data_IF_330288225021
#
_entry.id   IF_330288225021
#
_cell.length_a   1.000
_cell.length_b   1.000
_cell.length_c   1.000
_cell.angle_alpha   90.00
_cell.angle_beta   90.00
_cell.angle_gamma   90.00
#
_symmetry.space_group_name_H-M   'P 1'
#
loop_
_entity.id
_entity.type
_entity.pdbx_description
1 polymer ?
#
# COMPACT_ATOMS: atom_id res chain seq x y z
N UNK A 1 1.22 68.52 -13.22
CA UNK A 1 0.56 66.95 -13.42
C UNK A 1 0.97 65.85 -13.86
N UNK A 2 1.69 64.74 -12.75
CA UNK A 2 2.82 64.01 -13.08
C UNK A 2 2.07 62.65 -11.74
N UNK A 3 2.02 62.04 -12.34
CA UNK A 3 1.39 60.75 -11.56
C UNK A 3 2.28 59.75 -11.44
N UNK A 4 2.84 59.83 -9.91
CA UNK A 4 3.75 59.09 -9.03
C UNK A 4 2.40 57.40 -9.15
N UNK A 5 3.05 56.51 -10.16
CA UNK A 5 2.66 54.76 -9.74
C UNK A 5 2.85 54.41 -8.87
N UNK A 6 2.27 54.23 -7.66
CA UNK A 6 2.30 53.03 -6.28
C UNK A 6 2.08 51.64 -6.90
N UNK A 7 2.54 50.79 -6.79
CA UNK A 7 3.01 49.73 -7.23
C UNK A 7 3.67 49.02 -7.40
N UNK A 8 4.55 49.25 -5.82
CA UNK A 8 5.65 48.48 -5.64
C UNK A 8 5.21 47.12 -4.37
N UNK A 9 4.90 46.03 -5.00
CA UNK A 9 4.76 44.56 -4.04
C UNK A 9 5.45 43.97 -4.34
N UNK A 10 6.62 44.02 -3.25
CA UNK A 10 7.74 43.09 -2.94
C UNK A 10 7.39 41.77 -3.16
N UNK A 11 8.11 41.12 -4.07
CA UNK A 11 7.77 39.48 -4.06
C UNK A 11 8.01 39.21 -3.20
N UNK A 12 6.96 38.16 -2.99
CA UNK A 12 6.98 37.22 -1.27
C UNK A 12 8.16 36.41 -1.37
N UNK A 13 9.33 35.98 -0.64
CA UNK A 13 10.13 35.66 -0.78
C UNK A 13 9.79 33.93 -0.82
N UNK A 14 10.44 33.54 -2.13
CA UNK A 14 10.33 31.72 -2.04
C UNK A 14 10.16 30.97 -1.53
N UNK A 15 9.73 30.54 -0.95
CA UNK A 15 9.85 29.38 0.35
C UNK A 15 11.45 28.60 -0.17
N UNK A 16 12.42 28.28 0.50
CA UNK A 16 13.21 27.68 0.29
C UNK A 16 12.41 26.51 -0.04
N UNK A 17 13.16 25.67 -1.44
CA UNK A 17 12.81 24.14 -1.36
C UNK A 17 13.72 23.56 -1.03
N UNK A 18 13.77 22.72 0.40
CA UNK A 18 14.49 21.67 0.79
C UNK A 18 14.81 21.02 -0.58
N UNK A 19 15.97 20.92 -0.42
CA UNK A 19 16.35 20.27 -2.20
C UNK A 19 17.06 18.48 -2.02
N UNK A 20 17.18 17.86 -0.80
CA UNK A 20 17.70 16.52 -0.33
C UNK A 20 17.48 15.37 -0.16
N UNK A 21 15.71 15.88 0.63
CA UNK A 21 14.96 14.65 0.49
C UNK A 21 13.67 14.31 -0.24
N UNK A 22 13.99 13.15 -0.90
CA UNK A 22 13.06 13.01 -1.57
C UNK A 22 11.98 12.20 -1.06
N UNK A 23 11.02 13.07 -1.24
CA UNK A 23 9.44 12.82 -0.59
C UNK A 23 8.97 11.68 -1.00
N UNK A 24 8.86 11.17 0.15
CA UNK A 24 8.09 9.74 0.20
C UNK A 24 6.83 9.77 0.12
N UNK A 25 5.93 8.96 -0.57
CA UNK A 25 4.68 8.93 -0.86
C UNK A 25 4.31 7.79 -1.40
N UNK A 26 2.95 7.32 -1.15
CA UNK A 26 2.78 6.11 -1.64
C UNK A 26 1.61 5.54 0.05
N UNK A 27 0.42 5.67 -0.13
CA UNK A 27 -0.46 4.99 0.61
C UNK A 27 -1.67 4.47 0.27
N UNK A 28 -2.34 3.50 0.95
CA UNK A 28 -3.57 2.91 0.35
C UNK A 28 -4.05 2.78 2.53
N UNK A 29 -4.91 3.45 2.60
CA UNK A 29 -5.56 3.44 3.76
C UNK A 29 -7.22 2.79 3.46
N UNK A 30 -7.97 2.09 3.85
CA UNK A 30 -8.90 1.50 4.23
C UNK A 30 -9.67 1.48 5.39
N UNK A 31 -11.01 2.11 4.99
CA UNK A 31 -11.82 2.04 6.28
C UNK A 31 -13.27 2.19 6.01
N UNK A 32 -14.08 0.67 6.82
CA UNK A 32 -14.89 0.12 6.70
C UNK A 32 -15.74 0.32 8.44
N UNK A 33 -16.82 0.64 8.26
CA UNK A 33 -17.75 1.03 9.30
C UNK A 33 -18.76 0.18 9.36
N UNK A 34 -18.82 -0.63 9.83
CA UNK A 34 -20.27 -1.29 9.96
C UNK A 34 -20.96 -1.26 10.87
N UNK A 35 -22.23 -2.07 11.70
CA UNK A 35 -22.98 -1.54 12.97
C UNK A 35 -22.74 -1.45 13.91
N UNK A 36 -21.57 -2.51 14.32
CA UNK A 36 -20.61 -2.75 15.70
C UNK A 36 -18.83 -2.39 15.60
N UNK A 37 -18.05 -1.87 14.71
CA UNK A 37 -17.21 -2.32 14.42
C UNK A 37 -16.89 -1.28 13.45
N UNK A 38 -15.36 -0.83 13.82
CA UNK A 38 -14.93 0.32 12.68
C UNK A 38 -13.75 -0.81 12.47
N UNK A 39 -12.84 -1.06 10.95
CA UNK A 39 -12.13 -1.53 10.38
C UNK A 39 -10.86 -0.90 10.14
N UNK A 40 -10.12 -0.24 10.13
CA UNK A 40 -9.07 0.18 9.50
C UNK A 40 -7.44 -0.20 8.83
N UNK A 41 -7.55 -0.90 7.44
CA UNK A 41 -6.74 -1.22 7.00
C UNK A 41 -5.47 -0.24 6.90
N UNK A 42 -4.48 -0.67 6.54
CA UNK A 42 -3.01 0.39 5.98
C UNK A 42 -2.28 -0.74 4.74
N UNK A 43 -1.79 -0.14 3.86
CA UNK A 43 -0.52 -0.72 3.16
C UNK A 43 0.73 -0.33 4.26
N UNK A 44 1.72 -0.74 4.11
CA UNK A 44 2.87 -0.53 4.48
C UNK A 44 3.91 -0.19 3.91
N UNK A 45 3.79 -0.21 2.40
CA UNK A 45 4.74 0.65 1.33
C UNK A 45 5.15 2.09 1.54
N UNK A 46 6.04 2.51 1.98
CA UNK A 46 6.85 3.46 1.18
C UNK A 46 7.66 3.34 0.05
N UNK A 47 7.13 4.30 -0.88
CA UNK A 47 8.01 4.64 -1.90
C UNK A 47 8.71 6.27 -2.51
N UNK A 48 9.50 6.22 -3.09
CA UNK A 48 9.88 7.45 -4.07
C UNK A 48 9.25 7.62 -4.66
N UNK A 49 8.22 8.71 -4.93
CA UNK A 49 7.72 9.05 -5.98
C UNK A 49 7.75 9.39 -7.20
N UNK A 50 9.10 9.76 -6.90
CA UNK A 50 10.74 10.28 -8.83
C UNK A 50 10.94 9.32 -9.20
N UNK A 51 11.17 7.92 -8.70
CA UNK A 51 11.43 6.62 -9.01
C UNK A 51 11.20 5.19 -9.17
N UNK A 52 9.63 5.14 -8.84
CA UNK A 52 9.32 3.99 -8.26
C UNK A 52 9.89 3.32 -7.42
N UNK A 53 10.83 3.53 -6.85
CA UNK A 53 11.52 2.94 -5.83
C UNK A 53 11.14 2.80 -4.35
N UNK A 54 10.73 1.97 -4.40
CA UNK A 54 10.41 1.51 -2.49
C UNK A 54 11.49 1.38 -2.08
N UNK A 55 11.35 2.46 -0.93
CA UNK A 55 12.24 2.84 0.12
C UNK A 55 11.79 2.20 1.59
N UNK A 56 10.92 1.81 1.77
CA UNK A 56 10.26 0.85 2.91
C UNK A 56 9.17 -0.21 2.45
N UNK A 57 9.45 -1.37 2.99
CA UNK A 57 7.80 -2.17 2.76
C UNK A 57 7.25 -2.43 3.82
N UNK A 58 7.46 -2.06 4.94
CA UNK A 58 7.57 -2.57 6.38
C UNK A 58 6.63 -1.18 6.92
N UNK A 59 6.33 -0.36 6.92
CA UNK A 59 6.28 0.68 7.93
C UNK A 59 4.91 0.62 8.44
N UNK A 60 4.50 1.43 9.78
CA UNK A 60 3.25 1.71 10.45
C UNK A 60 3.09 2.60 10.24
N UNK A 61 1.43 2.79 9.21
CA UNK A 61 1.00 3.94 9.18
C UNK A 61 -0.27 3.90 9.68
N UNK A 62 -0.28 3.26 11.24
CA UNK A 62 -1.56 3.55 11.80
C UNK A 62 -0.87 3.74 13.40
N UNK A 63 -1.34 4.52 14.06
CA UNK A 63 0.13 4.91 15.50
C UNK A 63 -1.03 5.32 16.36
N UNK A 64 -0.89 4.94 17.42
CA UNK A 64 -1.74 4.98 18.90
C UNK A 64 -1.53 6.63 19.04
N UNK A 65 -2.21 6.96 19.60
CA UNK A 65 -2.52 8.72 20.37
C UNK A 65 -1.98 8.10 22.11
N UNK A 66 -3.47 7.20 22.28
CA UNK A 66 -3.55 6.67 23.20
C UNK A 66 -4.17 5.06 23.43
N UNK A 67 -4.14 4.46 24.49
CA UNK A 67 -4.46 3.19 24.20
C UNK A 67 -6.22 2.90 23.65
N UNK A 68 -6.75 3.81 24.00
CA UNK A 68 -8.44 4.22 23.11
C UNK A 68 -8.33 4.95 21.60
N UNK A 69 -7.20 5.50 21.09
CA UNK A 69 -7.67 6.39 19.87
C UNK A 69 -6.09 6.31 19.02
N UNK A 70 -6.27 6.15 18.10
CA UNK A 70 -5.17 5.78 17.14
C UNK A 70 -5.51 6.95 15.79
N UNK A 71 -4.43 7.28 15.10
CA UNK A 71 -4.31 8.84 13.93
C UNK A 71 -3.68 7.64 12.93
N UNK A 72 -3.75 7.89 11.57
CA UNK A 72 -3.95 6.97 10.27
C UNK A 72 -2.88 8.68 9.28
N UNK A 73 -2.26 8.15 8.63
CA UNK A 73 -1.53 9.26 7.81
C UNK A 73 -1.47 8.39 6.54
N UNK A 74 -2.24 9.03 5.30
CA UNK A 74 -1.94 8.69 3.50
C UNK A 74 -1.03 9.97 2.85
N UNK A 75 -0.15 9.83 2.07
CA UNK A 75 0.59 11.05 1.06
C UNK A 75 2.61 11.19 1.99
N UNK A 76 2.72 12.21 2.27
CA UNK A 76 3.77 12.60 3.11
C UNK A 76 3.89 11.78 4.42
N UNK A 77 4.63 10.87 4.52
CA UNK A 77 4.38 9.83 5.54
C UNK A 77 5.38 10.27 6.77
N UNK A 78 6.57 11.34 6.44
CA UNK A 78 7.16 12.04 7.39
C UNK A 78 6.49 13.09 8.14
N UNK A 79 5.53 13.66 7.78
CA UNK A 79 4.92 14.63 7.99
C UNK A 79 3.62 14.13 8.91
N UNK A 80 3.25 13.06 8.47
CA UNK A 80 1.92 12.65 9.65
C UNK A 80 2.75 11.55 10.58
N UNK A 81 4.09 11.55 10.83
CA UNK A 81 4.81 11.07 12.02
C UNK A 81 4.79 12.23 13.05
N UNK A 82 5.30 13.36 12.30
CA UNK A 82 5.32 15.07 13.49
C UNK A 82 3.80 15.23 13.65
N UNK A 83 3.30 14.81 12.73
CA UNK A 83 1.22 15.00 12.91
C UNK A 83 0.84 13.95 14.25
N UNK A 84 1.63 13.28 14.55
CA UNK A 84 0.59 12.06 15.48
C UNK A 84 1.79 12.72 16.80
N UNK A 85 3.08 13.00 16.94
CA UNK A 85 3.36 13.55 18.42
C UNK A 85 2.42 14.64 18.50
N UNK A 86 2.12 15.21 17.78
CA UNK A 86 1.45 17.31 17.59
C UNK A 86 -0.05 16.81 18.59
N UNK A 87 -0.65 15.55 17.87
CA UNK A 87 -1.75 14.41 18.41
C UNK A 87 -1.77 14.63 19.71
N UNK A 88 -0.64 13.59 20.04
CA UNK A 88 -0.60 12.89 21.15
C UNK A 88 -0.15 14.13 22.41
N UNK A 89 0.43 14.99 22.36
CA UNK A 89 0.62 16.63 22.87
C UNK A 89 -0.34 16.81 23.39
N UNK A 90 -1.32 16.91 22.39
CA UNK A 90 -2.85 18.38 22.52
C UNK A 90 -3.32 17.49 23.28
N UNK A 91 -3.43 15.55 22.98
CA UNK A 91 -4.76 15.24 24.51
C UNK A 91 -3.54 14.96 25.58
N UNK A 92 -2.93 14.72 25.86
CA UNK A 92 -2.33 15.16 27.15
C UNK A 92 -2.32 16.23 27.85
N UNK A 93 -1.97 17.32 26.84
CA UNK A 93 -2.32 18.92 27.63
C UNK A 93 -3.78 19.33 28.06
N UNK A 94 -4.71 18.78 27.14
CA UNK A 94 -6.16 18.70 27.56
C UNK A 94 -6.62 17.92 28.87
N UNK A 95 -5.94 16.35 28.66
CA UNK A 95 -6.43 15.54 29.71
C UNK A 95 -5.85 16.23 31.18
N UNK A 96 -4.58 16.85 30.70
CA UNK A 96 -3.71 17.42 31.91
C UNK A 96 -4.92 18.84 33.25
N UNK A 97 -5.36 19.13 31.94
CA UNK A 97 -6.27 20.42 32.20
C UNK A 97 -7.58 19.62 32.99
N UNK A 98 -7.66 18.39 32.99
CA UNK A 98 -9.25 17.66 33.69
C UNK A 98 -10.00 17.49 32.88
N UNK A 99 -9.85 17.71 31.45
CA UNK A 99 -10.96 17.13 30.62
C UNK A 99 -10.46 16.44 29.66
N UNK A 100 -11.16 15.04 29.95
CA UNK A 100 -10.77 13.89 28.31
C UNK A 100 -11.05 14.52 27.26
N UNK A 101 -10.15 14.34 26.03
CA UNK A 101 -10.69 14.98 24.96
C UNK A 101 -11.45 14.07 23.50
N UNK A 102 -12.19 14.68 22.83
CA UNK A 102 -12.99 14.28 22.05
C UNK A 102 -12.54 13.81 20.89
N UNK A 103 -12.51 12.87 19.99
CA UNK A 103 -11.99 12.41 18.90
C UNK A 103 -12.08 13.34 17.93
N UNK A 104 -13.35 14.09 17.69
CA UNK A 104 -13.47 15.22 16.88
C UNK A 104 -12.64 16.36 17.41
N UNK A 105 -12.48 16.80 18.55
CA UNK A 105 -11.56 17.95 18.97
C UNK A 105 -10.14 17.85 18.23
N UNK A 106 -9.84 16.35 18.83
CA UNK A 106 -7.97 15.79 18.23
C UNK A 106 -7.94 15.58 17.01
N UNK A 107 -9.33 15.33 16.33
CA UNK A 107 -9.11 16.05 14.73
C UNK A 107 -9.04 16.83 13.93
N UNK A 108 -9.52 18.26 14.68
CA UNK A 108 -9.87 19.22 14.12
C UNK A 108 -8.41 20.40 14.48
N UNK A 109 -7.60 19.60 16.10
CA UNK A 109 -6.76 20.25 15.93
C UNK A 109 -5.60 19.75 15.27
N UNK A 110 -5.83 18.56 14.43
CA UNK A 110 -5.34 18.16 13.79
C UNK A 110 -4.88 18.75 12.13
N UNK A 111 -6.22 19.29 11.98
CA UNK A 111 -6.96 19.50 11.11
C UNK A 111 -6.35 20.68 10.84
N UNK A 112 -6.47 21.90 12.06
CA UNK A 112 -5.57 23.63 11.68
C UNK A 112 -4.27 23.31 11.97
N UNK A 113 -3.17 22.35 11.91
CA UNK A 113 -2.19 21.92 12.24
C UNK A 113 -1.40 21.85 10.65
N UNK A 114 -2.30 20.97 9.91
CA UNK A 114 -2.19 20.76 8.66
C UNK A 114 -2.23 21.84 7.66
N UNK A 115 -3.26 22.75 7.95
CA UNK A 115 -3.56 23.69 7.32
C UNK A 115 -2.58 24.44 6.12
N UNK A 116 -1.27 24.88 6.86
CA UNK A 116 -0.23 25.68 6.62
C UNK A 116 0.57 24.51 5.59
N UNK A 117 0.47 22.99 5.50
CA UNK A 117 1.32 21.81 5.32
C UNK A 117 0.50 22.30 3.75
N UNK A 118 1.29 22.65 2.47
CA UNK A 118 1.01 22.20 1.23
C UNK A 118 0.84 20.71 1.15
N UNK A 119 0.03 19.68 0.93
CA UNK A 119 0.35 18.16 1.03
C UNK A 119 -0.65 17.92 0.22
N UNK A 120 -0.85 16.48 -0.58
CA UNK A 120 -1.82 15.65 -0.81
C UNK A 120 -1.46 14.18 -0.14
N UNK A 121 -2.24 14.75 1.08
CA UNK A 121 -2.26 13.67 2.55
C UNK A 121 -4.10 14.04 2.96
N UNK A 122 -4.06 12.85 3.06
CA UNK A 122 -5.37 12.20 4.01
C UNK A 122 -5.26 12.07 5.21
N UNK A 123 -5.49 12.53 6.57
CA UNK A 123 -5.66 11.88 7.96
C UNK A 123 -6.45 11.69 8.29
N UNK A 124 -6.76 10.87 10.13
CA UNK A 124 -7.70 10.42 10.60
C UNK A 124 -7.41 10.06 11.94
N UNK A 125 -8.32 10.17 12.80
CA UNK A 125 -8.30 9.82 13.93
C UNK A 125 -9.30 9.06 14.15
N UNK A 126 -8.94 7.72 14.70
CA UNK A 126 -9.82 6.66 15.47
C UNK A 126 -9.84 6.21 16.32
N UNK A 127 -11.08 6.22 17.18
CA UNK A 127 -11.07 5.61 19.15
C UNK A 127 -12.85 5.33 19.17
N UNK A 128 -12.93 5.55 20.68
CA UNK A 128 -14.21 5.09 20.62
C UNK A 128 -14.86 6.43 21.39
N UNK A 129 -16.27 6.89 21.11
CA UNK A 129 -16.95 8.06 21.57
C UNK A 129 -18.03 7.73 21.22
N UNK A 130 -18.97 8.31 22.94
CA UNK A 130 -20.13 7.62 22.99
C UNK A 130 -20.10 6.34 23.50
N UNK A 131 -19.48 5.51 23.68
CA UNK A 131 -19.67 4.09 23.70
C UNK A 131 -19.63 2.79 22.07
N UNK A 132 -19.33 4.39 21.09
CA UNK A 132 -19.02 3.68 19.82
C UNK A 132 -17.54 3.73 18.75
N UNK A 133 -17.25 2.73 18.40
CA UNK A 133 -16.07 2.88 17.34
C UNK A 133 -16.43 4.21 16.82
N UNK A 134 -16.03 5.56 16.52
CA UNK A 134 -16.30 6.15 15.37
C UNK A 134 -14.67 6.87 14.67
N UNK A 135 -14.38 7.39 13.81
CA UNK A 135 -13.49 8.10 13.06
C UNK A 135 -13.88 9.20 12.11
N UNK A 136 -12.73 10.02 12.72
CA UNK A 136 -12.96 11.75 11.52
C UNK A 136 -11.63 11.69 10.65
N UNK A 137 -12.40 11.68 9.72
CA UNK A 137 -11.01 12.46 8.66
C UNK A 137 -10.91 13.79 8.59
N UNK A 138 -9.65 14.33 8.23
CA UNK A 138 -9.52 15.46 7.68
C UNK A 138 -8.31 16.05 6.46
N UNK A 139 -8.14 16.82 5.65
CA UNK A 139 -7.47 17.52 4.78
C UNK A 139 -6.76 18.77 4.78
N UNK A 140 -5.60 19.06 4.06
CA UNK A 140 -5.87 20.57 3.54
C UNK A 140 -6.72 20.98 2.42
N UNK A 141 -6.97 20.04 1.56
CA UNK A 141 -7.84 20.36 0.45
C UNK A 141 -9.10 20.66 0.72
N UNK A 142 -9.06 21.59 -0.09
CA UNK A 142 -10.49 22.64 -0.11
C UNK A 142 -11.84 21.33 -0.66
N UNK A 143 -12.00 20.52 -0.81
CA UNK A 143 -12.58 19.12 -0.85
C UNK A 143 -13.34 18.96 0.79
N UNK A 144 -12.67 18.81 1.51
CA UNK A 144 -12.76 18.83 3.02
C UNK A 144 -12.27 19.76 4.03
N UNK A 145 -12.58 20.93 3.50
CA UNK A 145 -12.88 22.29 4.74
C UNK A 145 -12.33 21.75 6.09
N UNK A 146 -13.47 21.19 6.52
CA UNK A 146 -13.89 20.75 7.69
C UNK A 146 -13.52 19.32 7.89
N UNK A 147 -13.36 18.99 9.25
CA UNK A 147 -13.56 17.63 9.97
C UNK A 147 -14.15 16.88 9.48
N UNK A 148 -14.31 15.26 9.32
CA UNK A 148 -15.29 14.44 8.73
C UNK A 148 -15.80 13.55 9.37
N UNK A 149 -16.81 13.19 9.76
CA UNK A 149 -17.48 12.18 10.54
C UNK A 149 -16.67 11.02 9.47
N UNK A 150 -16.42 9.93 9.31
CA UNK A 150 -15.99 8.51 8.43
C UNK A 150 -17.56 7.70 8.33
N UNK A 151 -18.58 8.05 8.21
CA UNK A 151 -20.00 7.37 8.46
C UNK A 151 -20.00 5.80 7.61
N UNK A 152 -19.19 5.59 6.59
CA UNK A 152 -19.61 4.67 6.07
C UNK A 152 -18.32 3.38 5.80
N UNK A 153 -17.92 3.47 4.27
CA UNK A 153 -16.35 2.97 4.50
C UNK A 153 -16.01 4.27 3.22
N UNK A 154 -14.55 4.32 2.96
CA UNK A 154 -13.11 5.25 2.75
C UNK A 154 -12.21 4.19 2.47
N UNK A 155 -11.98 4.75 1.15
CA UNK A 155 -10.15 5.10 0.78
C UNK A 155 -9.49 5.73 0.42
N UNK A 156 -8.39 6.21 1.05
CA UNK A 156 -7.47 7.36 0.85
C UNK A 156 -5.97 6.94 0.09
N UNK A 157 -5.34 7.67 -0.34
CA UNK A 157 -4.17 8.05 -1.01
C UNK A 157 -4.32 7.22 -2.09
N UNK A 158 -3.44 7.05 -2.86
CA UNK A 158 -2.92 6.44 -4.39
C UNK A 158 -3.64 4.63 -4.71
N UNK A 159 -4.03 3.90 -3.81
CA UNK A 159 -4.53 2.74 -4.22
C UNK A 159 -5.52 3.21 -4.45
N UNK A 160 -6.40 4.40 -3.61
CA UNK A 160 -7.79 4.28 -3.59
C UNK A 160 -8.44 4.77 -4.38
N UNK A 161 -8.03 4.63 -5.68
CA UNK A 161 -9.21 4.76 -6.96
C UNK A 161 -9.13 3.04 -7.43
N UNK A 162 -7.93 2.00 -7.15
CA UNK A 162 -8.83 0.96 -7.00
C UNK A 162 -9.36 -0.09 -5.79
N UNK A 163 -9.14 0.61 -4.82
CA UNK A 163 -10.04 0.24 -4.05
C UNK A 163 -11.38 0.54 -3.66
N UNK A 164 -11.43 1.64 -4.12
CA UNK A 164 -13.23 2.44 -4.47
C UNK A 164 -13.95 1.35 -4.84
N UNK A 165 -13.85 0.98 -5.87
CA UNK A 165 -14.68 0.15 -6.96
C UNK A 165 -15.39 -1.15 -5.71
N UNK A 166 -14.55 -1.73 -5.22
CA UNK A 166 -14.53 -3.24 -4.25
C UNK A 166 -15.44 -2.53 -3.75
N UNK A 167 -14.55 -1.71 -2.75
CA UNK A 167 -15.46 -1.23 -1.52
C UNK A 167 -16.90 -0.86 -2.01
N UNK A 168 -17.42 -0.32 -2.75
CA UNK A 168 -18.52 0.00 -3.83
C UNK A 168 -19.52 -0.84 -3.69
N UNK A 169 -18.98 -1.81 -4.37
CA UNK A 169 -19.88 -3.26 -4.74
C UNK A 169 -20.10 -4.03 -3.76
N UNK A 170 -19.45 -4.25 -2.91
CA UNK A 170 -19.39 -5.29 -1.50
C UNK A 170 -20.04 -5.06 -0.53
N UNK A 171 -19.91 -3.35 -0.34
CA UNK A 171 -20.06 -2.85 1.35
C UNK A 171 -21.73 -3.14 1.86
N UNK A 172 -21.81 -3.51 2.61
CA UNK A 172 -22.88 -3.65 3.24
C UNK A 172 -22.83 -2.95 4.80
N UNK A 173 -23.51 -2.01 5.38
CA UNK A 173 -23.44 -2.03 6.60
C UNK A 173 -23.93 -2.50 8.01
N UNK A 174 -24.59 -3.85 7.72
CA UNK A 174 -25.02 -5.07 8.59
C UNK A 174 -23.82 -6.00 8.43
N UNK A 175 -22.96 -5.92 7.56
CA UNK A 175 -21.93 -7.12 7.46
C UNK A 175 -21.77 -7.38 8.76
N UNK A 176 -21.16 -8.65 9.09
CA UNK A 176 -20.40 -9.43 10.02
C UNK A 176 -19.19 -9.02 9.83
N UNK A 177 -18.41 -8.89 10.99
CA UNK A 177 -16.93 -8.97 11.31
C UNK A 177 -15.81 -9.96 10.15
N UNK A 178 -16.45 -11.29 10.02
CA UNK A 178 -15.52 -12.15 8.76
C UNK A 178 -15.47 -11.42 7.20
N UNK A 179 -17.19 -10.82 7.05
CA UNK A 179 -17.13 -10.28 5.76
C UNK A 179 -16.24 -9.17 5.49
N UNK A 180 -16.72 -8.58 6.93
CA UNK A 180 -15.80 -6.97 6.59
C UNK A 180 -14.08 -6.94 6.54
N UNK A 181 -13.61 -8.60 7.35
CA UNK A 181 -12.14 -8.37 6.96
C UNK A 181 -12.16 -8.73 5.72
N UNK A 182 -12.96 -10.10 5.27
CA UNK A 182 -12.88 -10.63 3.73
C UNK A 182 -12.72 -9.32 2.56
N UNK A 183 -13.78 -7.82 3.26
CA UNK A 183 -13.51 -7.08 2.27
C UNK A 183 -12.47 -6.40 2.35
N UNK A 184 -11.76 -6.07 3.52
CA UNK A 184 -10.63 -5.44 3.60
C UNK A 184 -9.41 -5.71 2.85
N UNK A 185 -9.16 -7.11 3.16
CA UNK A 185 -8.65 -7.88 2.53
C UNK A 185 -8.56 -7.92 0.70
N UNK A 186 -9.12 -7.90 0.57
CA UNK A 186 -9.48 -8.27 -1.13
C UNK A 186 -9.65 -6.43 -1.75
N UNK A 187 -10.15 -5.60 -0.79
CA UNK A 187 -9.95 -4.73 -1.19
C UNK A 187 -8.50 -3.91 -1.27
N UNK A 188 -7.73 -3.75 -0.03
CA UNK A 188 -6.17 -3.81 -0.30
C UNK A 188 -5.74 -4.95 -1.48
N UNK A 189 -5.87 -5.57 -2.09
CA UNK A 189 -5.31 -6.62 -2.66
C UNK A 189 -5.45 -6.24 -4.28
N UNK A 190 -7.07 -5.59 -4.84
CA UNK A 190 -7.12 -4.93 -5.90
C UNK A 190 -6.35 -3.46 -5.52
N UNK A 191 -6.11 -2.92 -4.80
CA UNK A 191 -5.23 -1.49 -4.73
C UNK A 191 -3.90 -2.30 -4.99
N UNK A 192 -3.31 -3.40 -3.98
CA UNK A 192 -2.15 -3.70 -4.84
C UNK A 192 -1.70 -4.06 -5.81
N UNK A 193 -2.74 -4.24 -6.68
CA UNK A 193 -2.74 -4.89 -8.13
C UNK A 193 -2.69 -3.75 -9.05
N UNK A 194 -2.92 -2.50 -8.43
CA UNK A 194 -3.55 -1.89 -9.79
C UNK A 194 -2.59 -0.57 -9.16
N UNK A 195 -1.93 -0.39 -8.34
CA UNK A 195 -1.37 0.75 -7.73
C UNK A 195 0.29 0.08 -7.53
N UNK A 196 1.36 0.95 -8.14
CA UNK A 196 2.73 -0.44 -7.24
C UNK A 196 3.21 0.48 -6.06
N UNK A 197 2.72 1.48 -6.07
CA UNK A 197 2.71 2.36 -4.62
C UNK A 197 2.25 2.10 -3.28
N UNK A 198 1.13 1.03 -3.68
CA UNK A 198 0.64 0.12 -2.77
C UNK A 198 1.37 -1.35 -2.83
N UNK A 199 1.15 -1.75 -0.94
CA UNK A 199 1.64 -3.26 -1.31
C UNK A 199 2.73 -3.52 0.16
N UNK A 200 3.53 -4.57 0.43
CA UNK A 200 4.26 -4.57 1.43
C UNK A 200 3.18 -5.52 2.01
N UNK A 201 2.50 -5.04 3.66
CA UNK A 201 1.58 -6.08 4.34
C UNK A 201 0.32 -4.76 4.44
N UNK A 202 -0.82 -5.65 4.16
CA UNK A 202 -1.59 -5.22 5.09
C UNK A 202 -1.85 -4.93 6.07
N UNK A 203 -2.06 -4.31 6.87
CA UNK A 203 -2.36 -4.08 8.72
C UNK A 203 -3.33 -3.72 8.98
N UNK A 204 -3.99 -4.49 10.02
CA UNK A 204 -5.45 -4.24 10.17
C UNK A 204 -5.98 -4.03 11.62
N UNK A 205 -6.81 -3.12 11.70
CA UNK A 205 -7.08 -2.53 13.32
C UNK A 205 -8.44 -2.94 13.39
N UNK A 206 -9.07 -3.99 14.26
CA UNK A 206 -10.29 -4.10 14.09
C UNK A 206 -11.17 -3.00 15.75
N UNK A 207 -11.99 -2.03 15.55
CA UNK A 207 -12.30 -1.54 16.75
C UNK A 207 -14.05 -1.76 16.88
N UNK A 208 -13.98 -1.68 18.59
CA UNK A 208 -15.39 -1.81 18.53
C UNK A 208 -15.47 -1.39 19.66
N UNK A 209 -17.06 -1.65 21.36
CA UNK A 209 -17.32 -0.68 22.16
C UNK A 209 -16.10 -0.90 22.64
N UNK A 210 -14.94 -1.34 23.22
CA UNK A 210 -14.38 -1.79 24.19
C UNK A 210 -13.12 -0.57 23.89
N UNK A 211 -12.84 -0.30 22.48
CA UNK A 211 -11.45 0.13 22.08
C UNK A 211 -11.08 -0.93 20.70
N UNK A 212 -9.79 -0.96 20.42
CA UNK A 212 -8.77 -2.19 19.68
C UNK A 212 -8.98 -3.49 20.23
N UNK A 213 -9.42 -4.42 19.76
CA UNK A 213 -9.83 -5.39 19.98
C UNK A 213 -8.83 -6.41 18.70
N UNK A 214 -8.44 -6.21 17.87
CA UNK A 214 -7.73 -7.25 17.03
C UNK A 214 -6.87 -6.32 16.16
N UNK A 215 -5.52 -6.84 15.88
CA UNK A 215 -4.28 -6.44 15.05
C UNK A 215 -3.62 -7.45 14.67
N UNK A 216 -3.68 -7.24 13.31
CA UNK A 216 -2.89 -8.04 12.53
C UNK A 216 -2.44 -7.96 11.34
N UNK A 217 -1.31 -8.58 10.64
CA UNK A 217 -0.81 -8.64 9.33
C UNK A 217 -1.14 -9.46 8.68
N UNK A 218 -0.91 -9.10 7.33
CA UNK A 218 -0.59 -10.10 6.10
C UNK A 218 0.34 -9.64 4.24
N UNK A 219 0.76 -10.03 3.86
CA UNK A 219 1.61 -9.73 3.15
C UNK A 219 0.16 -9.75 2.22
N UNK A 220 1.30 -8.69 1.15
CA UNK A 220 0.35 -8.70 -0.22
C UNK A 220 0.52 -10.62 -0.87
N UNK A 221 1.25 -10.97 -0.80
CA UNK A 221 1.36 -12.39 -1.39
C UNK A 221 0.98 -13.45 -0.36
N UNK A 222 0.42 -13.57 0.79
CA UNK A 222 -0.59 -13.90 1.13
C UNK A 222 -2.19 -14.16 0.95
N UNK A 223 -1.95 -12.85 1.11
CA UNK A 223 -3.23 -12.03 0.64
C UNK A 223 -4.16 -13.29 -0.76
N UNK A 224 -2.89 -13.00 -1.68
CA UNK A 224 -2.97 -12.98 -3.45
C UNK A 224 -3.12 -14.03 -3.72
N UNK A 225 -2.20 -15.22 -2.58
CA UNK A 225 -2.20 -16.47 -2.50
C UNK A 225 -3.97 -17.21 -2.22
N UNK A 226 -4.69 -16.57 -0.87
CA UNK A 226 -5.60 -16.93 -0.26
C UNK A 226 -6.56 -16.51 -1.11
N UNK A 227 -6.80 -15.54 -1.97
CA UNK A 227 -7.79 -15.24 -2.81
C UNK A 227 -7.12 -15.57 -4.14
N UNK A 228 -6.36 -16.54 -4.56
CA UNK A 228 -5.81 -16.92 -6.19
C UNK A 228 -7.08 -17.80 -6.80
N UNK A 229 -7.85 -18.58 -5.56
CA UNK A 229 -8.72 -19.25 -6.26
C UNK A 229 -10.15 -18.33 -6.77
N UNK A 230 -10.24 -17.04 -6.52
CA UNK A 230 -11.58 -16.68 -6.37
C UNK A 230 -11.70 -15.30 -7.69
N UNK A 231 -9.99 -15.72 -8.41
CA UNK A 231 -9.59 -14.34 -8.69
C UNK A 231 -9.40 -14.93 -10.79
N UNK A 232 -10.39 -15.38 -11.38
CA UNK A 232 -10.32 -16.35 -12.40
C UNK A 232 -10.64 -14.75 -13.43
N UNK A 233 -10.83 -13.88 -13.23
CA UNK A 233 -10.56 -12.73 -14.11
C UNK A 233 -9.52 -11.92 -13.84
N UNK A 234 -8.44 -12.18 -13.48
CA UNK A 234 -7.28 -11.53 -13.13
C UNK A 234 -6.10 -12.64 -13.74
N UNK A 235 -6.64 -13.73 -13.68
CA UNK A 235 -5.23 -14.63 -13.93
C UNK A 235 -5.18 -15.55 -15.31
N UNK A 236 -5.92 -14.87 -16.13
CA UNK A 236 -6.22 -15.76 -17.48
C UNK A 236 -4.93 -15.21 -18.05
N UNK A 237 -4.30 -14.26 -17.63
CA UNK A 237 -2.98 -13.75 -18.26
C UNK A 237 -1.59 -13.60 -17.86
N UNK A 238 -1.54 -13.75 -16.65
CA UNK A 238 -0.40 -13.32 -15.63
C UNK A 238 0.87 -14.52 -15.27
N UNK A 239 1.67 -14.57 -16.10
CA UNK A 239 3.02 -15.21 -15.33
C UNK A 239 3.37 -14.72 -13.94
N UNK A 240 3.67 -14.88 -12.94
CA UNK A 240 4.51 -14.92 -11.87
C UNK A 240 5.66 -15.15 -11.92
N UNK A 241 6.86 -14.33 -12.33
CA UNK A 241 8.38 -14.30 -12.00
C UNK A 241 8.50 -13.90 -10.73
N UNK A 242 9.27 -15.36 -9.73
CA UNK A 242 10.18 -15.05 -8.60
C UNK A 242 11.39 -14.80 -8.93
N UNK A 243 12.22 -14.10 -8.83
CA UNK A 243 13.93 -13.77 -8.29
C UNK A 243 14.23 -13.48 -7.07
N UNK A 244 15.26 -14.12 -6.54
CA UNK A 244 16.31 -14.45 -5.42
C UNK A 244 17.22 -13.00 -6.07
N UNK A 245 17.99 -12.05 -5.18
CA UNK A 245 18.35 -11.33 -5.70
C UNK A 245 18.01 -9.82 -6.29
N UNK A 246 18.93 -8.78 -6.77
CA UNK A 246 19.19 -8.12 -7.44
C UNK A 246 19.22 -8.34 -9.05
N UNK A 247 18.29 -8.68 -9.23
CA UNK A 247 18.03 -8.28 -10.92
C UNK A 247 18.47 -6.95 -11.13
N UNK A 248 19.01 -6.46 -11.44
CA UNK A 248 19.58 -5.54 -12.07
C UNK A 248 18.63 -5.02 -13.28
N UNK A 249 18.30 -3.37 -13.06
CA UNK A 249 17.32 -3.43 -14.05
C UNK A 249 17.35 -3.48 -15.18
N UNK A 250 18.49 -3.65 -15.87
CA UNK A 250 18.90 -3.93 -17.24
C UNK A 250 18.55 -5.19 -18.27
N UNK A 251 18.18 -6.47 -17.07
CA UNK A 251 17.65 -7.96 -17.70
C UNK A 251 16.31 -7.64 -18.20
N UNK A 252 15.71 -6.50 -17.18
CA UNK A 252 14.19 -6.75 -17.63
C UNK A 252 14.10 -5.46 -18.63
N UNK A 253 14.44 -4.94 -18.41
CA UNK A 253 14.30 -3.68 -19.59
C UNK A 253 14.70 -4.26 -21.29
N UNK A 254 16.09 -4.99 -21.09
CA UNK A 254 15.86 -6.10 -22.50
C UNK A 254 15.02 -6.45 -22.96
N UNK A 255 14.06 -7.09 -22.37
CA UNK A 255 13.04 -7.57 -22.45
C UNK A 255 12.08 -7.28 -22.85
N UNK A 256 11.87 -5.73 -22.97
CA UNK A 256 10.36 -4.89 -23.21
C UNK A 256 11.40 -4.28 -24.92
N UNK A 257 12.67 -4.41 -24.97
CA UNK A 257 13.49 -4.05 -26.32
C UNK A 257 13.52 -4.97 -27.31
N UNK A 258 13.39 -5.95 -26.91
CA UNK A 258 12.63 -7.17 -27.67
C UNK A 258 10.86 -7.38 -28.17
N UNK A 259 10.00 -6.44 -27.82
CA UNK A 259 9.14 -6.01 -28.43
C UNK A 259 7.60 -7.59 -28.10
N UNK A 260 8.01 -8.12 -27.00
CA UNK A 260 7.42 -9.30 -26.42
C UNK A 260 6.25 -9.07 -25.96
N UNK A 261 6.44 -7.62 -24.99
CA UNK A 261 5.50 -7.40 -24.16
C UNK A 261 4.49 -6.10 -24.63
N UNK A 262 3.07 -5.90 -24.52
CA UNK A 262 2.20 -5.04 -24.90
C UNK A 262 1.69 -3.67 -23.85
N UNK A 263 1.98 -3.94 -22.68
CA UNK A 263 1.95 -3.18 -21.37
C UNK A 263 3.10 -2.89 -20.19
N UNK A 264 2.83 -2.25 -19.60
CA UNK A 264 4.00 -2.18 -18.16
C UNK A 264 3.91 -3.13 -17.24
N UNK A 265 4.78 -3.81 -17.14
CA UNK A 265 4.96 -5.08 -16.35
C UNK A 265 4.75 -4.52 -15.08
N UNK A 266 3.76 -4.93 -14.11
CA UNK A 266 3.86 -4.71 -12.67
C UNK A 266 4.79 -5.53 -11.63
N UNK A 267 4.81 -4.75 -11.28
CA UNK A 267 6.84 -5.36 -10.64
C UNK A 267 5.46 -5.47 -9.09
N UNK A 268 5.15 -6.59 -8.48
CA UNK A 268 4.94 -6.77 -7.21
C UNK A 268 6.47 -7.23 -6.12
N UNK A 269 7.29 -6.25 -5.80
CA UNK A 269 8.33 -6.56 -5.15
C UNK A 269 7.66 -7.19 -3.62
N UNK A 270 8.00 -8.95 -3.45
CA UNK A 270 7.52 -9.75 -2.27
C UNK A 270 8.60 -9.72 -1.70
N UNK A 271 9.42 -9.37 -0.38
CA UNK A 271 10.29 -9.47 0.31
C UNK A 271 9.86 -10.57 1.67
N UNK A 272 10.43 -11.17 1.66
CA UNK A 272 11.07 -11.74 3.20
C UNK A 272 11.21 -11.16 3.57
N UNK A 273 10.22 -11.67 5.54
CA UNK A 273 11.01 -10.83 6.57
C UNK A 273 12.55 -11.31 6.86
N UNK A 274 13.22 -10.02 7.16
CA UNK A 274 14.60 -10.52 7.50
C UNK A 274 15.97 -10.51 6.59
N UNK A 275 16.02 -10.31 5.45
CA UNK A 275 17.34 -10.80 4.55
C UNK A 275 17.55 -10.04 3.23
N UNK A 276 18.30 -9.82 3.14
CA UNK A 276 18.56 -9.45 1.89
C UNK A 276 18.41 -9.78 0.50
N UNK A 277 17.32 -9.59 -0.08
CA UNK A 277 16.74 -11.20 -0.90
C UNK A 277 15.48 -10.78 -0.97
N UNK A 278 14.48 -9.51 -1.31
CA UNK A 278 13.59 -9.89 -2.14
C UNK A 278 12.84 -10.89 -2.96
N UNK A 279 11.84 -11.38 -3.39
CA UNK A 279 11.30 -12.11 -4.61
C UNK A 279 10.74 -10.57 -5.27
N UNK A 280 11.12 -10.64 -6.92
CA UNK A 280 10.79 -9.13 -7.23
C UNK A 280 9.45 -10.55 -8.37
N UNK A 281 8.32 -10.07 -7.68
CA UNK A 281 7.02 -11.00 -8.46
C UNK A 281 6.66 -10.29 -9.48
N UNK A 282 7.14 -9.97 -11.27
CA UNK A 282 6.74 -9.29 -12.17
C UNK A 282 5.51 -9.65 -13.00
N UNK A 283 3.89 -9.29 -12.99
CA UNK A 283 3.27 -9.57 -13.91
C UNK A 283 3.57 -9.30 -15.36
N UNK A 284 4.00 -10.28 -15.99
CA UNK A 284 4.08 -9.87 -17.26
C UNK A 284 3.24 -10.51 -18.51
N UNK A 285 2.37 -9.06 -18.98
CA UNK A 285 1.45 -9.05 -20.26
C UNK A 285 1.39 -9.50 -21.56
N UNK A 286 1.29 -10.64 -22.18
CA UNK A 286 1.65 -10.96 -23.17
C UNK A 286 0.49 -11.07 -24.22
N UNK A 287 0.99 -10.96 -25.30
CA UNK A 287 0.02 -11.03 -26.40
C UNK A 287 -0.69 -12.36 -27.05
N UNK A 288 -1.98 -12.20 -27.49
CA UNK A 288 -2.27 -13.05 -27.68
C UNK A 288 -1.85 -14.11 -28.28
N UNK A 289 -0.77 -14.51 -27.21
CA UNK A 289 0.37 -16.02 -28.05
C UNK A 289 -0.32 -17.09 -27.05
N UNK A 290 -0.24 -17.98 -27.80
CA UNK A 290 -0.40 -19.09 -26.96
C UNK A 290 0.82 -19.67 -25.88
N UNK A 291 0.46 -20.08 -24.44
CA UNK A 291 1.31 -20.14 -23.64
C UNK A 291 2.87 -21.05 -24.12
N UNK A 292 2.65 -22.05 -24.91
CA UNK A 292 3.97 -22.26 -25.41
C UNK A 292 4.61 -21.52 -26.31
N UNK A 293 4.52 -21.01 -26.91
CA UNK A 293 5.06 -19.62 -27.41
C UNK A 293 5.78 -18.64 -26.59
N UNK A 294 4.79 -18.25 -25.47
CA UNK A 294 5.25 -17.50 -24.40
C UNK A 294 6.55 -18.31 -23.27
N UNK A 295 6.03 -19.36 -23.36
CA UNK A 295 7.42 -20.23 -22.49
C UNK A 295 8.56 -20.17 -23.23
N UNK A 296 8.63 -20.58 -24.57
CA UNK A 296 9.85 -20.66 -25.59
C UNK A 296 10.73 -19.04 -25.62
N UNK A 297 9.83 -18.00 -25.78
CA UNK A 297 10.45 -16.92 -25.85
C UNK A 297 10.90 -15.98 -24.42
N UNK A 298 10.54 -16.92 -23.06
CA UNK A 298 10.90 -16.27 -21.79
C UNK A 298 12.19 -17.77 -22.05
N UNK A 299 12.38 -18.51 -22.23
CA UNK A 299 13.21 -19.41 -21.41
C UNK A 299 14.53 -19.11 -22.82
N UNK A 300 14.32 -18.41 -23.53
CA UNK A 300 15.22 -17.97 -24.86
C UNK A 300 15.72 -16.69 -24.39
N UNK A 301 15.11 -16.14 -23.57
CA UNK A 301 15.70 -14.89 -22.94
C UNK A 301 16.68 -15.01 -21.59
N UNK A 302 16.21 -15.94 -21.09
CA UNK A 302 16.74 -16.74 -19.80
C UNK A 302 18.82 -17.04 -20.64
N UNK A 303 18.32 -18.01 -21.58
CA UNK A 303 19.48 -18.59 -22.64
C UNK A 303 20.23 -17.38 -22.84
N UNK A 304 19.62 -16.24 -23.30
CA UNK A 304 20.45 -15.03 -24.03
C UNK A 304 21.30 -14.12 -23.20
N UNK A 305 20.67 -14.11 -22.25
CA UNK A 305 21.15 -12.92 -21.17
C UNK A 305 22.10 -13.17 -19.67
N UNK A 306 22.16 -14.67 -19.38
CA UNK A 306 23.14 -15.00 -18.49
C UNK A 306 23.33 -16.19 -17.89
N UNK A 307 22.27 -17.16 -18.60
CA UNK A 307 22.61 -18.84 -17.82
C UNK A 307 23.47 -19.62 -18.33
N UNK A 308 24.32 -19.18 -19.59
CA UNK A 308 25.17 -20.25 -20.30
C UNK A 308 26.37 -20.63 -19.96
N UNK A 309 26.91 -19.95 -18.94
CA UNK A 309 28.10 -20.07 -18.68
C UNK A 309 28.45 -21.03 -17.27
N UNK A 310 27.34 -21.94 -16.62
CA UNK A 310 27.17 -22.10 -15.14
C UNK A 310 27.05 -23.69 -15.57
N UNK A 311 27.76 -24.48 -14.39
CA UNK A 311 27.51 -26.10 -14.75
C UNK A 311 25.91 -26.15 -14.24
N UNK A 312 25.55 -27.31 -13.69
CA UNK A 312 24.44 -27.93 -13.50
C UNK A 312 24.23 -27.32 -11.94
N UNK A 313 25.15 -28.03 -11.85
CA UNK A 313 25.59 -28.11 -10.06
C UNK A 313 25.44 -26.42 -9.51
N UNK A 314 26.18 -25.09 -10.28
CA UNK A 314 26.01 -23.76 -10.15
C UNK A 314 24.64 -23.28 -10.66
N UNK A 315 23.66 -23.75 -11.19
CA UNK A 315 22.13 -23.98 -11.85
C UNK A 315 21.37 -24.38 -10.42
N UNK A 316 21.97 -25.01 -9.91
CA UNK A 316 20.60 -25.48 -8.53
C UNK A 316 21.36 -24.88 -7.40
N UNK A 317 22.21 -24.13 -7.08
CA UNK A 317 22.87 -23.36 -6.31
C UNK A 317 22.15 -21.61 -5.70
N UNK A 318 22.21 -21.51 -7.42
CA UNK A 318 21.72 -19.83 -7.97
C UNK A 318 20.53 -19.83 -7.77
N UNK A 319 19.74 -18.59 -6.54
CA UNK A 319 18.86 -18.55 -6.34
C UNK A 319 17.13 -17.85 -7.18
N UNK A 320 18.78 -17.57 -8.62
CA UNK A 320 17.66 -16.63 -9.58
C UNK A 320 17.31 -17.51 -10.82
N UNK A 321 15.61 -17.58 -10.60
CA UNK A 321 14.96 -18.61 -11.36
C UNK A 321 14.98 -20.04 -11.10
N UNK A 322 14.35 -20.46 -10.20
CA UNK A 322 13.02 -21.69 -10.20
C UNK A 322 12.49 -21.33 -11.12
N UNK A 323 12.54 -21.27 -12.39
CA UNK A 323 11.38 -22.02 -13.71
C UNK A 323 11.41 -23.28 -13.57
N UNK A 324 10.18 -23.63 -12.52
CA UNK A 324 9.60 -24.98 -11.70
C UNK A 324 10.29 -25.99 -13.61
N UNK A 325 11.29 -26.37 -13.39
CA UNK A 325 11.66 -26.98 -14.75
C UNK A 325 11.09 -28.75 -14.14
N UNK A 326 10.17 -28.84 -13.99
CA UNK A 326 9.53 -30.44 -14.84
C UNK A 326 8.41 -30.73 -14.39
N UNK A 327 7.80 -30.61 -15.89
CA UNK A 327 6.35 -30.92 -16.32
C UNK A 327 5.09 -29.91 -16.57
N UNK A 328 5.64 -28.84 -17.30
CA UNK A 328 4.67 -27.78 -17.36
C UNK A 328 3.55 -28.31 -17.87
N UNK A 329 2.12 -28.82 -16.72
CA UNK A 329 1.14 -29.04 -16.94
C UNK A 329 0.48 -27.31 -16.56
N UNK A 330 -0.01 -26.70 -17.50
CA UNK A 330 -0.89 -25.07 -17.05
C UNK A 330 -1.83 -25.85 -15.64
N UNK A 331 -1.25 -26.59 -14.47
CA UNK A 331 -1.51 -26.95 -13.21
C UNK A 331 -1.83 -25.75 -12.68
N UNK A 332 -2.79 -25.28 -12.51
CA UNK A 332 -3.12 -24.69 -10.91
C UNK A 332 -1.97 -25.13 -9.78
N UNK A 333 -1.20 -24.34 -9.82
CA UNK A 333 0.12 -24.79 -8.30
C UNK A 333 -1.14 -24.87 -7.08
N UNK A 334 -1.31 -25.85 -6.69
CA UNK A 334 -2.07 -26.13 -5.66
C UNK A 334 -1.35 -25.45 -4.70
N UNK A 335 -2.77 -25.02 -3.67
CA UNK A 335 -2.33 -23.86 -2.03
C UNK A 335 -1.23 -24.65 -1.74
N UNK A 336 -1.12 -26.21 -1.62
CA UNK A 336 0.08 -26.79 -0.87
C UNK A 336 1.20 -26.42 -1.44
N UNK A 337 0.97 -26.72 -2.89
CA UNK A 337 2.52 -26.85 -3.50
C UNK A 337 3.01 -25.23 -3.19
N UNK A 338 2.46 -24.31 -3.20
CA UNK A 338 2.67 -22.53 -3.52
C UNK A 338 3.10 -22.10 -1.62
N UNK A 339 2.78 -22.86 -1.30
CA UNK A 339 2.46 -23.14 0.41
C UNK A 339 4.09 -23.42 1.01
N UNK A 340 4.42 -24.73 0.48
CA UNK A 340 5.64 -25.48 0.43
C UNK A 340 6.75 -24.85 0.13
N UNK A 341 6.95 -24.55 -1.29
CA UNK A 341 7.62 -23.33 -2.02
C UNK A 341 8.18 -22.23 -1.19
N UNK A 342 7.31 -21.30 -0.05
CA UNK A 342 7.50 -20.22 0.61
C UNK A 342 7.74 -20.80 2.31
N UNK A 343 7.33 -21.90 2.56
CA UNK A 343 7.64 -22.40 3.60
C UNK A 343 8.74 -22.86 4.14
N UNK A 344 9.33 -23.39 2.77
CA UNK A 344 10.83 -23.94 3.17
C UNK A 344 12.15 -22.94 3.30
N UNK A 345 11.57 -21.95 3.16
CA UNK A 345 12.65 -20.74 3.20
C UNK A 345 12.75 -19.47 4.04
N UNK A 346 11.80 -19.58 4.91
CA UNK A 346 11.04 -18.60 6.12
C UNK A 346 12.21 -18.99 7.05
#
# INVERSE_FOLDING_TARGET
MSRISESGQVPKPAKPRRTDEIPTHGTTMIFIKTNELVIVGSDSRISNGRSNRIVNDDVFKIEAITSNMYATCTGLFRSGLGLFEDLRKQYMEKKNSGVEPTLKEIADYGRQRIRTWDNDAHYSVIGIENGKPQAYGFTDKEKYKDTVALKTWWSFGSGGKYAKPKLRADYNRGMSEPLALKLAETTFLAAALGDPFTGGYLRVFVFDSNGKRKEYSKTTLELYLSYYSLSDEFHSRTIYIFSRGQIGDTVVTQWFSSGCLIEPVEVMVVHPVGYIGGYIVRRVVFQEKDAATIIQEVQHQCERYGCRDRTDEEINTFPCLQIVNERFHFAKLTKEQLSNLLGQNA
#
